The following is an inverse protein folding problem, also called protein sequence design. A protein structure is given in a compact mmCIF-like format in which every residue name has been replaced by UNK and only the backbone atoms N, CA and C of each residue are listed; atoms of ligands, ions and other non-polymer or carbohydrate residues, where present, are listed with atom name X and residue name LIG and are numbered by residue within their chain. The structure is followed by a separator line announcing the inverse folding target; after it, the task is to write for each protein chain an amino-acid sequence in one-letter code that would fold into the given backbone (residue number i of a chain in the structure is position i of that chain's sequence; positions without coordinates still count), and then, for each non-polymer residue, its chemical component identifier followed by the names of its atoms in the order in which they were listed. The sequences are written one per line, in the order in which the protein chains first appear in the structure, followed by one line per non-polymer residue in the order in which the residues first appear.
data_IF_180581601018
#
_entry.id   IF_180581601018
#
_cell.length_a   1.000
_cell.length_b   1.000
_cell.length_c   1.000
_cell.angle_alpha   90.00
_cell.angle_beta   90.00
_cell.angle_gamma   90.00
#
_symmetry.space_group_name_H-M   'P 1'
#
loop_
_entity.id
_entity.type
_entity.pdbx_description
1 polymer ?
#
# COMPACT_ATOMS: atom_id res chain seq x y z
N UNK A 1 43.90 -60.02 27.60
CA UNK A 1 43.22 -58.34 27.31
C UNK A 1 44.62 -57.73 26.36
N UNK A 2 44.26 -58.01 24.93
CA UNK A 2 45.27 -57.37 23.85
C UNK A 2 45.25 -56.34 23.49
N UNK A 3 46.23 -55.23 23.81
CA UNK A 3 45.67 -53.92 22.73
C UNK A 3 46.80 -54.22 21.48
N UNK A 4 45.89 -53.84 20.69
CA UNK A 4 46.22 -54.34 18.66
C UNK A 4 46.95 -52.30 18.66
N UNK A 5 48.05 -52.04 18.69
CA UNK A 5 48.48 -50.70 17.62
C UNK A 5 48.33 -50.88 16.39
N UNK A 6 47.73 -49.97 15.71
CA UNK A 6 47.55 -50.27 14.25
C UNK A 6 48.26 -48.48 14.03
N UNK A 7 49.17 -48.76 13.27
CA UNK A 7 50.57 -48.43 12.82
C UNK A 7 50.15 -47.64 11.27
N UNK A 8 49.56 -46.06 11.40
CA UNK A 8 48.80 -45.69 10.12
C UNK A 8 50.03 -45.35 9.48
N UNK A 9 50.61 -45.23 8.00
CA UNK A 9 51.45 -44.97 7.69
C UNK A 9 51.38 -43.83 6.47
N UNK A 10 51.94 -42.78 6.89
CA UNK A 10 51.76 -41.62 5.68
C UNK A 10 52.46 -41.24 4.67
N UNK A 11 52.20 -41.98 3.59
CA UNK A 11 52.17 -41.70 2.19
C UNK A 11 52.37 -40.51 1.72
N UNK A 12 53.37 -39.44 1.46
CA UNK A 12 53.65 -38.33 1.07
C UNK A 12 53.80 -38.71 -0.49
N UNK A 13 52.47 -37.81 -0.93
CA UNK A 13 52.64 -37.85 -2.62
C UNK A 13 53.25 -36.49 -2.94
N UNK A 14 54.79 -36.44 -3.19
CA UNK A 14 54.86 -35.40 -3.60
C UNK A 14 54.11 -34.84 -5.12
N UNK A 15 53.78 -34.12 -4.99
CA UNK A 15 52.82 -33.14 -6.77
C UNK A 15 53.92 -32.67 -6.97
N UNK A 16 54.48 -32.81 -7.78
CA UNK A 16 55.34 -31.57 -8.79
C UNK A 16 54.14 -30.63 -9.54
N UNK A 17 54.10 -29.67 -9.04
CA UNK A 17 53.07 -28.31 -9.09
C UNK A 17 54.47 -28.26 -10.75
N UNK A 18 53.58 -28.46 -11.89
CA UNK A 18 53.48 -28.10 -13.44
C UNK A 18 52.91 -26.38 -13.17
N UNK A 19 53.79 -25.79 -12.96
CA UNK A 19 53.11 -24.22 -13.52
C UNK A 19 53.09 -24.11 -15.23
N UNK A 20 51.66 -24.64 -15.19
CA UNK A 20 51.23 -24.04 -16.50
C UNK A 20 51.14 -22.64 -16.73
N UNK A 21 52.08 -21.93 -17.27
CA UNK A 21 51.87 -20.12 -17.15
C UNK A 21 50.39 -20.12 -18.23
N UNK A 22 49.41 -19.97 -17.72
CA UNK A 22 48.47 -19.50 -18.35
C UNK A 22 49.19 -17.63 -18.60
N UNK A 23 49.78 -17.80 -20.28
CA UNK A 23 49.14 -16.94 -20.72
C UNK A 23 47.62 -16.22 -20.75
N UNK A 24 47.40 -15.79 -19.74
CA UNK A 24 46.35 -15.26 -19.88
C UNK A 24 46.53 -14.08 -20.95
N UNK A 25 45.70 -13.90 -22.55
CA UNK A 25 45.25 -13.39 -22.93
C UNK A 25 44.13 -12.28 -22.30
N UNK A 26 44.21 -11.12 -21.52
CA UNK A 26 43.28 -10.11 -21.25
C UNK A 26 42.12 -10.16 -21.79
N UNK A 27 41.22 -10.13 -22.06
CA UNK A 27 40.13 -10.85 -22.79
C UNK A 27 39.16 -9.44 -22.29
N UNK A 28 39.16 -8.67 -23.79
CA UNK A 28 38.49 -7.62 -23.81
C UNK A 28 36.90 -7.76 -22.87
N UNK A 29 37.41 -6.62 -21.59
CA UNK A 29 35.91 -6.77 -20.17
C UNK A 29 35.28 -5.46 -20.31
N UNK A 30 34.10 -5.44 -19.63
CA UNK A 30 33.51 -4.18 -19.27
C UNK A 30 33.67 -4.37 -17.47
N UNK A 31 34.11 -3.10 -17.11
CA UNK A 31 34.26 -2.91 -15.15
C UNK A 31 33.42 -1.89 -15.22
N UNK A 32 32.02 -1.75 -13.89
CA UNK A 32 31.13 -1.17 -13.60
C UNK A 32 32.11 -0.42 -12.87
N UNK A 33 32.14 1.04 -12.87
CA UNK A 33 33.34 1.40 -11.29
C UNK A 33 32.22 2.32 -10.72
N UNK A 34 30.66 2.48 -10.86
CA UNK A 34 29.57 3.23 -10.06
C UNK A 34 29.60 1.91 -8.71
N UNK A 35 28.65 2.27 -7.96
CA UNK A 35 28.12 1.26 -7.04
C UNK A 35 27.27 -0.32 -8.03
N UNK A 36 27.32 -1.05 -7.76
CA UNK A 36 26.42 -2.12 -8.40
C UNK A 36 25.20 -2.37 -7.70
N UNK A 37 25.00 -1.27 -6.93
CA UNK A 37 23.95 -1.58 -6.31
C UNK A 37 22.88 -0.02 -6.20
N UNK A 38 22.04 0.37 -6.68
CA UNK A 38 21.81 1.73 -6.63
C UNK A 38 20.30 2.31 -5.60
N UNK A 39 20.27 3.01 -5.20
CA UNK A 39 18.66 3.28 -4.58
C UNK A 39 18.31 4.52 -4.79
N UNK A 40 16.97 4.47 -5.41
CA UNK A 40 16.56 5.41 -5.87
C UNK A 40 14.86 6.10 -4.98
N UNK A 41 14.51 7.55 -5.12
CA UNK A 41 13.57 7.29 -4.20
C UNK A 41 11.78 7.05 -5.01
N UNK A 42 10.77 7.19 -4.96
CA UNK A 42 9.58 6.56 -4.99
C UNK A 42 9.57 7.54 -6.58
N UNK A 43 9.75 8.66 -6.43
CA UNK A 43 9.36 9.61 -7.74
C UNK A 43 10.15 9.36 -8.94
N UNK A 44 9.79 9.87 -10.30
CA UNK A 44 10.48 9.76 -11.11
C UNK A 44 11.87 10.24 -11.23
N UNK A 45 12.93 9.64 -11.63
CA UNK A 45 14.23 9.77 -11.07
C UNK A 45 15.34 9.28 -12.68
N UNK A 46 16.30 10.13 -12.73
CA UNK A 46 17.44 9.77 -13.31
C UNK A 46 18.68 9.10 -12.44
N UNK A 47 19.36 8.04 -12.64
CA UNK A 47 20.41 8.01 -12.97
C UNK A 47 21.76 7.71 -13.55
N UNK A 48 23.03 7.07 -13.31
CA UNK A 48 23.98 6.67 -14.24
C UNK A 48 24.61 5.96 -13.61
N UNK A 49 25.19 5.23 -14.56
CA UNK A 49 26.30 3.87 -13.93
C UNK A 49 27.44 4.01 -14.61
N UNK A 50 28.30 4.63 -14.25
CA UNK A 50 29.94 4.47 -14.89
C UNK A 50 30.45 3.06 -14.95
N UNK A 51 31.23 3.47 -16.17
CA UNK A 51 31.69 1.50 -16.85
C UNK A 51 33.46 2.31 -17.00
N UNK A 52 34.13 1.53 -17.37
CA UNK A 52 35.68 1.23 -17.99
C UNK A 52 35.46 0.06 -19.06
N UNK A 53 36.17 -0.06 -19.82
CA UNK A 53 36.24 -0.90 -20.96
C UNK A 53 37.66 -1.11 -20.88
N UNK A 54 38.42 -2.24 -20.32
CA UNK A 54 39.56 -2.96 -20.48
C UNK A 54 39.39 -3.07 -21.87
N UNK A 55 40.80 -3.27 -22.72
CA UNK A 55 41.20 -3.99 -23.84
C UNK A 55 39.82 -3.66 -24.39
N UNK A 56 39.68 -2.69 -25.42
CA UNK A 56 38.34 -2.63 -26.11
C UNK A 56 38.93 -2.88 -27.56
N UNK A 57 37.50 -3.47 -27.99
CA UNK A 57 37.48 -4.34 -29.08
C UNK A 57 36.52 -3.19 -29.94
N UNK A 58 37.35 -3.02 -31.12
CA UNK A 58 36.84 -2.03 -32.57
C UNK A 58 35.35 -2.61 -32.89
N UNK A 59 34.21 -1.87 -33.02
CA UNK A 59 33.66 -2.74 -33.54
C UNK A 59 32.70 -2.74 -32.63
N UNK A 60 32.84 -3.28 -31.20
CA UNK A 60 32.09 -3.24 -30.42
C UNK A 60 31.07 -1.85 -29.94
N UNK A 61 29.88 -1.98 -29.47
CA UNK A 61 29.35 -1.33 -28.23
C UNK A 61 29.01 -1.46 -27.07
N UNK A 62 28.73 -0.57 -26.17
CA UNK A 62 28.10 -0.94 -25.41
C UNK A 62 26.58 -0.73 -25.26
N UNK A 63 25.61 -2.16 -24.48
CA UNK A 63 24.27 -1.62 -24.58
C UNK A 63 23.77 -1.71 -22.91
N UNK A 64 23.40 -1.55 -22.55
CA UNK A 64 21.99 -1.73 -21.61
C UNK A 64 20.50 -2.10 -21.61
N UNK A 65 20.23 -2.91 -20.66
CA UNK A 65 18.75 -3.54 -20.99
C UNK A 65 17.94 -3.63 -19.26
N UNK A 66 16.89 -3.03 -19.21
CA UNK A 66 16.77 -3.70 -18.12
C UNK A 66 15.55 -4.92 -18.06
N UNK A 67 15.19 -5.63 -16.88
CA UNK A 67 13.90 -6.63 -17.03
C UNK A 67 13.04 -5.82 -16.13
N UNK A 68 12.70 -4.81 -15.92
CA UNK A 68 11.68 -4.28 -15.66
C UNK A 68 11.16 -2.85 -16.32
N UNK A 69 10.17 -2.92 -16.90
CA UNK A 69 9.77 -1.98 -17.74
C UNK A 69 9.86 -0.10 -16.87
N UNK A 70 9.86 -0.29 -16.07
CA UNK A 70 10.00 0.97 -15.02
C UNK A 70 11.23 1.83 -15.32
N UNK A 71 12.65 0.82 -15.32
CA UNK A 71 13.68 1.34 -15.96
C UNK A 71 13.92 1.69 -17.26
N UNK A 72 14.14 2.67 -17.62
CA UNK A 72 14.15 2.61 -19.33
C UNK A 72 14.99 4.30 -19.90
N UNK A 73 14.90 4.63 -21.24
CA UNK A 73 15.57 5.75 -21.82
C UNK A 73 17.36 5.57 -21.32
N UNK A 74 17.55 4.60 -22.21
CA UNK A 74 19.07 4.32 -21.69
C UNK A 74 19.82 5.29 -22.74
N UNK A 75 21.08 6.00 -22.15
CA UNK A 75 21.47 7.13 -23.05
C UNK A 75 23.13 7.30 -22.94
N UNK A 76 24.11 6.91 -23.83
CA UNK A 76 25.23 6.34 -24.20
C UNK A 76 25.98 7.86 -24.95
N UNK A 77 25.37 8.63 -24.83
CA UNK A 77 26.41 10.25 -25.40
C UNK A 77 27.80 10.41 -24.71
N UNK A 78 27.61 10.33 -23.62
CA UNK A 78 29.30 10.26 -23.08
C UNK A 78 29.79 8.62 -22.44
N UNK A 79 31.32 8.81 -23.68
CA UNK A 79 31.60 7.03 -23.17
C UNK A 79 32.01 7.00 -21.63
N UNK A 80 32.16 5.76 -21.11
CA UNK A 80 32.06 5.28 -19.98
C UNK A 80 31.06 5.51 -18.95
N UNK A 81 29.84 6.54 -19.82
CA UNK A 81 28.30 6.89 -19.17
C UNK A 81 26.98 6.37 -19.46
N UNK A 82 26.45 5.72 -18.72
CA UNK A 82 25.17 5.04 -19.13
C UNK A 82 24.53 6.17 -18.31
N UNK A 83 23.22 6.83 -18.53
CA UNK A 83 22.47 7.42 -18.36
C UNK A 83 21.09 6.53 -18.51
N UNK A 84 20.07 6.32 -17.30
CA UNK A 84 19.10 5.50 -17.21
C UNK A 84 18.25 6.59 -16.45
N UNK A 85 16.57 6.47 -17.19
CA UNK A 85 15.54 6.92 -16.52
C UNK A 85 14.78 5.84 -15.81
N UNK A 86 14.06 6.48 -14.21
CA UNK A 86 13.45 5.59 -13.90
C UNK A 86 11.61 6.36 -13.52
N UNK A 87 10.22 5.72 -13.72
CA UNK A 87 8.97 5.91 -13.51
C UNK A 87 8.70 5.81 -11.96
N UNK A 88 7.86 6.67 -11.89
CA UNK A 88 7.37 6.22 -10.29
C UNK A 88 7.21 5.21 -9.84
N UNK A 89 7.42 4.97 -8.63
CA UNK A 89 6.68 4.01 -8.00
C UNK A 89 5.52 4.68 -6.85
N UNK A 90 4.32 4.72 -7.47
CA UNK A 90 3.34 4.70 -6.77
C UNK A 90 2.48 3.62 -5.99
N UNK A 91 3.26 2.85 -5.32
CA UNK A 91 3.20 1.76 -4.36
C UNK A 91 3.49 2.11 -2.97
N UNK A 92 3.34 1.53 -2.18
CA UNK A 92 3.97 1.81 -0.78
C UNK A 92 4.58 0.71 -0.82
N UNK A 93 5.24 -0.59 -1.39
CA UNK A 93 6.21 -1.16 -1.52
C UNK A 93 7.52 -0.74 -2.11
N UNK A 94 8.90 -1.22 -1.39
CA UNK A 94 9.67 -0.76 -2.48
C UNK A 94 9.81 -2.02 -3.62
N UNK A 95 10.54 -1.45 -4.54
CA UNK A 95 10.82 -2.25 -6.04
C UNK A 95 11.91 -2.02 -6.74
N UNK A 96 11.92 -3.53 -7.15
CA UNK A 96 13.76 -3.86 -7.85
C UNK A 96 13.83 -4.08 -9.24
N UNK A 97 14.86 -3.82 -9.83
CA UNK A 97 15.37 -3.73 -11.40
C UNK A 97 16.44 -4.10 -11.29
N UNK A 98 16.76 -4.82 -12.70
CA UNK A 98 18.51 -5.21 -12.58
C UNK A 98 18.46 -4.82 -14.54
N UNK A 99 19.49 -3.54 -14.21
CA UNK A 99 20.08 -3.46 -15.60
C UNK A 99 21.41 -4.05 -15.99
N UNK A 100 20.97 -4.71 -16.84
CA UNK A 100 22.48 -5.72 -17.63
C UNK A 100 23.21 -4.84 -18.67
N UNK A 101 24.32 -4.47 -18.64
CA UNK A 101 25.31 -3.84 -19.74
C UNK A 101 26.26 -5.03 -19.95
N UNK A 102 25.95 -5.01 -21.51
CA UNK A 102 26.11 -5.69 -22.39
C UNK A 102 27.97 -4.91 -23.11
N UNK A 103 28.83 -5.65 -23.32
CA UNK A 103 30.04 -5.70 -24.22
C UNK A 103 30.09 -6.28 -24.96
N UNK A 104 30.22 -6.83 -26.23
CA UNK A 104 30.42 -7.82 -27.04
C UNK A 104 30.02 -9.83 -26.05
N UNK A 105 30.40 -10.30 -25.68
CA UNK A 105 30.38 -11.63 -24.93
C UNK A 105 30.45 -11.25 -23.33
N UNK A 106 30.65 -9.93 -22.90
CA UNK A 106 30.57 -9.86 -21.50
C UNK A 106 29.50 -8.74 -21.19
N UNK A 107 28.76 -9.73 -19.96
CA UNK A 107 27.85 -8.34 -19.19
C UNK A 107 28.62 -8.34 -17.78
N UNK A 108 27.68 -7.09 -17.20
CA UNK A 108 27.85 -6.61 -15.87
C UNK A 108 26.38 -6.39 -15.39
N UNK A 109 26.36 -6.76 -14.12
CA UNK A 109 24.29 -6.29 -13.98
C UNK A 109 24.74 -5.08 -12.14
N UNK A 110 23.81 -4.54 -12.74
CA UNK A 110 23.47 -3.00 -11.75
C UNK A 110 21.96 -3.39 -11.06
N UNK A 111 21.96 -3.69 -10.37
CA UNK A 111 21.08 -3.61 -9.22
C UNK A 111 20.24 -2.05 -8.64
N UNK A 112 19.00 -1.65 -9.23
CA UNK A 112 18.14 -0.76 -8.58
C UNK A 112 17.13 -1.01 -8.10
N UNK A 113 17.28 -0.26 -7.00
CA UNK A 113 16.02 -0.48 -6.01
C UNK A 113 15.74 0.60 -5.66
N UNK A 114 13.70 1.08 -6.14
CA UNK A 114 13.32 2.44 -6.08
C UNK A 114 12.25 1.88 -4.72
N UNK A 115 12.06 2.91 -3.91
CA UNK A 115 11.14 3.18 -2.90
C UNK A 115 10.08 3.15 -2.62
N UNK A 116 9.13 2.66 -2.15
CA UNK A 116 7.85 3.24 -2.40
C UNK A 116 7.44 4.64 -2.17
N UNK A 117 6.41 5.15 -1.97
CA UNK A 117 5.65 6.20 -1.48
C UNK A 117 5.89 6.14 -0.20
N UNK A 118 6.12 7.40 0.85
CA UNK A 118 6.01 7.35 2.39
C UNK A 118 4.33 6.81 2.29
N UNK A 119 4.14 5.79 3.26
CA UNK A 119 2.95 5.59 3.45
C UNK A 119 2.37 6.91 4.36
N UNK A 120 1.08 7.60 4.33
CA UNK A 120 0.12 8.28 5.25
C UNK A 120 0.63 7.74 6.51
N UNK A 121 0.55 9.15 7.34
CA UNK A 121 0.78 8.92 8.83
C UNK A 121 -0.70 8.35 9.40
N UNK A 122 -0.95 7.11 10.15
CA UNK A 122 -2.08 6.41 10.80
C UNK A 122 -2.53 7.48 12.07
N UNK A 123 -3.75 8.41 12.00
CA UNK A 123 -4.34 8.66 12.98
C UNK A 123 -5.23 7.89 13.59
N UNK A 124 -4.80 7.51 14.31
CA UNK A 124 -5.86 6.28 15.24
C UNK A 124 -6.76 6.89 16.85
N UNK A 125 -8.07 6.85 16.01
CA UNK A 125 -8.82 7.24 17.25
C UNK A 125 -9.96 5.72 17.34
N UNK A 126 -10.03 5.38 18.60
CA UNK A 126 -11.53 4.68 19.53
C UNK A 126 -12.51 5.76 19.60
N UNK A 127 -13.77 5.45 18.69
CA UNK A 127 -15.00 6.18 19.03
C UNK A 127 -15.70 5.20 19.87
N UNK A 128 -16.27 5.58 21.04
CA UNK A 128 -16.87 4.80 22.32
C UNK A 128 -18.41 4.36 21.84
N UNK A 129 -18.51 4.56 20.78
CA UNK A 129 -19.64 4.93 20.70
C UNK A 129 -20.36 4.61 18.80
N UNK A 130 -21.55 3.85 18.72
CA UNK A 130 -22.12 3.68 17.29
C UNK A 130 -23.56 4.64 17.56
N UNK A 131 -23.75 5.46 16.72
CA UNK A 131 -25.01 5.59 16.90
C UNK A 131 -25.85 5.30 15.21
N UNK A 132 -27.10 5.47 14.92
CA UNK A 132 -27.05 4.45 13.53
C UNK A 132 -28.97 4.69 13.36
N UNK A 133 -29.37 5.13 12.34
CA UNK A 133 -30.97 4.89 11.93
C UNK A 133 -30.58 3.66 10.18
N UNK A 134 -31.91 2.56 10.71
CA UNK A 134 -32.13 2.10 9.32
C UNK A 134 -32.88 2.09 8.51
N UNK A 135 -32.66 2.78 7.47
CA UNK A 135 -34.31 3.11 6.41
C UNK A 135 -35.15 2.32 6.07
N UNK A 136 -34.18 1.01 5.79
CA UNK A 136 -34.59 -0.06 4.75
C UNK A 136 -34.49 0.45 3.42
N UNK A 137 -34.91 -0.65 2.18
CA UNK A 137 -35.21 0.16 0.99
C UNK A 137 -35.27 1.17 0.75
N UNK A 138 -34.30 2.42 0.84
CA UNK A 138 -34.55 3.35 0.60
C UNK A 138 -34.00 3.81 -1.00
N UNK A 139 -35.05 4.03 -1.15
CA UNK A 139 -35.36 4.57 -2.93
C UNK A 139 -34.92 3.49 -3.95
N UNK A 140 -35.21 2.26 -3.27
CA UNK A 140 -35.16 0.92 -4.49
C UNK A 140 -33.82 0.57 -5.04
N UNK A 141 -33.01 1.44 -4.27
CA UNK A 141 -31.26 0.50 -4.30
C UNK A 141 -30.92 -0.35 -3.47
N UNK A 142 -30.45 0.17 -2.30
CA UNK A 142 -30.59 -1.77 -1.15
C UNK A 142 -30.99 -0.88 -0.13
N UNK A 143 -30.53 -1.74 1.29
CA UNK A 143 -30.80 -1.39 2.02
C UNK A 143 -29.86 -0.52 2.99
N UNK A 144 -30.50 1.05 3.05
CA UNK A 144 -29.60 1.71 3.85
C UNK A 144 -29.44 2.32 5.30
N UNK A 145 -28.37 2.17 5.63
CA UNK A 145 -27.51 1.85 6.92
C UNK A 145 -27.00 3.54 7.11
N UNK A 146 -27.89 4.51 7.87
CA UNK A 146 -26.82 5.85 8.29
C UNK A 146 -26.33 5.63 9.55
N UNK A 147 -25.00 5.18 10.02
CA UNK A 147 -24.55 5.86 11.17
C UNK A 147 -23.52 6.96 11.60
N UNK A 148 -22.73 7.09 12.77
CA UNK A 148 -21.67 7.69 13.15
C UNK A 148 -20.97 6.76 14.18
N UNK A 149 -20.23 6.97 13.69
CA UNK A 149 -19.07 6.79 14.63
C UNK A 149 -18.49 7.65 15.44
N UNK A 150 -18.69 8.12 17.20
CA UNK A 150 -18.75 8.72 17.87
C UNK A 150 -18.08 8.80 18.72
N UNK A 151 -17.59 9.98 19.60
CA UNK A 151 -17.22 10.24 20.68
C UNK A 151 -18.56 10.44 21.96
N UNK A 152 -19.61 10.74 21.25
CA UNK A 152 -20.48 10.60 22.25
C UNK A 152 -21.98 10.17 21.83
N UNK A 153 -22.72 9.26 22.92
CA UNK A 153 -23.97 9.03 22.61
C UNK A 153 -24.74 9.79 22.09
N UNK A 154 -25.98 9.13 21.98
CA UNK A 154 -27.27 10.09 21.49
C UNK A 154 -27.38 11.30 22.73
N UNK A 155 -28.10 12.31 22.15
CA UNK A 155 -28.47 13.55 23.05
C UNK A 155 -29.96 13.00 23.75
N UNK A 156 -30.65 13.24 24.88
CA UNK A 156 -31.58 13.25 25.43
C UNK A 156 -32.99 13.33 24.46
N UNK A 157 -32.69 13.70 23.02
CA UNK A 157 -34.05 13.54 22.15
C UNK A 157 -33.49 12.24 20.91
N UNK A 158 -32.53 11.65 21.46
CA UNK A 158 -32.02 10.56 20.34
C UNK A 158 -31.48 11.20 18.96
N UNK A 159 -31.11 12.24 19.59
CA UNK A 159 -30.16 12.98 18.11
C UNK A 159 -28.38 12.97 18.13
N UNK A 160 -28.18 13.01 16.90
CA UNK A 160 -26.60 12.79 16.52
C UNK A 160 -25.93 14.06 17.13
N UNK A 161 -26.40 15.82 17.60
CA UNK A 161 -25.84 16.45 17.43
C UNK A 161 -25.54 16.83 19.44
N UNK A 162 -25.11 15.97 19.43
CA UNK A 162 -23.90 15.66 21.00
C UNK A 162 -22.74 16.28 20.47
N UNK A 163 -22.27 16.87 21.74
CA UNK A 163 -21.05 17.12 21.46
C UNK A 163 -19.74 16.10 21.23
N UNK A 164 -18.73 16.70 20.60
CA UNK A 164 -17.34 15.59 20.16
C UNK A 164 -17.66 15.67 18.56
N UNK A 165 -16.90 14.54 18.43
CA UNK A 165 -16.57 14.16 16.98
C UNK A 165 -17.47 13.14 16.43
N UNK A 166 -17.43 13.46 14.99
CA UNK A 166 -18.74 11.83 14.61
C UNK A 166 -18.37 12.19 12.99
N UNK A 167 -17.82 10.67 13.04
CA UNK A 167 -17.72 9.96 11.33
C UNK A 167 -19.11 9.58 10.56
N UNK A 168 -19.97 10.51 10.47
CA UNK A 168 -20.88 10.25 9.36
C UNK A 168 -21.16 9.09 8.41
N UNK A 169 -21.62 8.38 7.89
CA UNK A 169 -21.63 7.06 7.00
C UNK A 169 -22.93 6.65 6.30
N UNK A 170 -22.97 7.37 5.25
CA UNK A 170 -24.46 6.57 4.68
C UNK A 170 -24.40 5.35 3.57
N UNK A 171 -24.36 4.02 4.72
CA UNK A 171 -23.87 2.53 4.08
C UNK A 171 -25.06 2.02 3.27
N UNK A 172 -24.93 1.38 2.08
CA UNK A 172 -25.88 0.36 1.67
C UNK A 172 -25.05 -1.00 1.21
N UNK A 173 -26.19 -1.81 1.11
CA UNK A 173 -26.12 -3.33 1.72
C UNK A 173 -26.98 -4.16 0.50
N UNK A 174 -26.72 -5.02 0.34
CA UNK A 174 -27.54 -5.71 -0.48
C UNK A 174 -28.39 -6.77 0.65
N UNK A 175 -27.89 -6.54 1.97
CA UNK A 175 -28.54 -7.75 3.38
C UNK A 175 -29.10 -6.54 3.96
N UNK A 176 -30.64 -6.91 4.32
CA UNK A 176 -31.29 -6.41 5.25
C UNK A 176 -30.69 -7.06 7.10
N UNK A 177 -31.17 -6.18 7.92
CA UNK A 177 -30.89 -6.77 9.23
C UNK A 177 -31.52 -8.42 9.56
N UNK A 178 -30.62 -9.14 10.07
CA UNK A 178 -31.49 -10.45 10.58
C UNK A 178 -32.64 -10.13 11.80
N UNK A 179 -32.44 -9.07 12.45
CA UNK A 179 -33.60 -8.79 14.47
C UNK A 179 -33.44 -7.62 14.16
N UNK A 180 -34.61 -7.08 13.49
CA UNK A 180 -35.09 -5.86 13.71
C UNK A 180 -35.27 -5.52 15.22
N UNK A 181 -35.02 -6.41 16.58
CA UNK A 181 -35.23 -5.77 17.40
C UNK A 181 -33.86 -5.25 17.73
N UNK A 182 -32.58 -5.53 17.30
CA UNK A 182 -31.37 -5.35 17.44
C UNK A 182 -31.06 -5.08 15.78
N UNK A 183 -30.94 -4.37 15.26
CA UNK A 183 -30.55 -4.08 14.02
C UNK A 183 -28.85 -3.35 13.97
N UNK A 184 -28.03 -4.04 13.14
CA UNK A 184 -26.63 -3.78 13.10
C UNK A 184 -26.53 -3.78 11.87
N UNK A 185 -25.20 -3.45 10.84
CA UNK A 185 -24.60 -3.26 9.90
C UNK A 185 -24.73 -4.71 9.65
N UNK A 186 -24.53 -5.01 8.55
CA UNK A 186 -24.22 -6.43 7.73
C UNK A 186 -22.40 -7.00 7.61
N UNK A 187 -22.24 -7.63 8.69
CA UNK A 187 -20.36 -7.88 8.21
C UNK A 187 -20.24 -8.04 6.97
N UNK A 188 -19.08 -7.58 6.57
CA UNK A 188 -18.87 -7.13 5.18
C UNK A 188 -17.63 -6.14 5.10
N UNK A 189 -17.10 -5.38 3.75
CA UNK A 189 -16.38 -4.53 3.40
C UNK A 189 -17.12 -3.49 2.64
N UNK A 190 -16.78 -2.07 3.36
CA UNK A 190 -17.74 -1.31 2.18
C UNK A 190 -16.64 -0.47 1.90
N UNK A 191 -16.66 0.15 0.51
CA UNK A 191 -15.87 0.99 -0.17
C UNK A 191 -16.45 2.75 -0.32
N UNK A 192 -15.71 3.75 -0.04
CA UNK A 192 -16.52 5.25 -0.63
C UNK A 192 -17.02 5.18 -1.81
N UNK A 193 -18.06 5.66 -2.25
CA UNK A 193 -18.63 5.77 -3.32
C UNK A 193 -18.75 7.31 -4.05
N UNK A 194 -18.10 7.62 -4.60
CA UNK A 194 -17.89 9.28 -5.12
C UNK A 194 -19.17 9.52 -5.96
N UNK A 195 -19.97 8.24 -6.45
CA UNK A 195 -21.16 8.22 -8.24
C UNK A 195 -22.27 7.97 -7.13
N UNK A 196 -22.68 8.03 -5.81
CA UNK A 196 -23.53 8.29 -5.20
C UNK A 196 -24.98 7.72 -5.45
N UNK A 197 -24.47 6.38 -6.20
CA UNK A 197 -25.39 5.82 -6.98
C UNK A 197 -26.22 4.47 -6.10
N UNK A 198 -26.06 4.40 -4.39
CA UNK A 198 -26.69 3.14 -3.69
C UNK A 198 -26.59 1.75 -4.13
N UNK A 199 -25.06 1.60 -4.83
CA UNK A 199 -24.73 0.20 -4.65
C UNK A 199 -24.51 -0.04 -3.96
N UNK A 200 -24.66 -1.78 -3.23
CA UNK A 200 -24.39 -2.35 -2.68
C UNK A 200 -22.49 -2.64 -2.21
N UNK A 201 -22.30 -2.86 -0.66
CA UNK A 201 -20.58 -3.33 -0.27
C UNK A 201 -20.37 -1.48 -0.15
N UNK A 202 -20.98 -0.34 -0.29
CA UNK A 202 -20.58 1.31 -0.17
C UNK A 202 -21.03 1.47 0.75
N UNK A 203 -20.27 3.28 1.00
CA UNK A 203 -20.81 4.09 1.35
C UNK A 203 -20.80 5.53 1.23
N UNK A 204 -21.46 6.64 0.89
CA UNK A 204 -21.96 7.16 -0.30
C UNK A 204 -21.28 8.76 -0.30
N UNK A 205 -20.20 9.63 -0.80
CA UNK A 205 -19.70 10.50 -0.48
C UNK A 205 -21.07 11.49 -0.03
N UNK A 206 -22.39 11.42 -0.32
CA UNK A 206 -22.95 12.76 -0.27
C UNK A 206 -23.68 13.17 1.25
N UNK A 207 -23.63 11.78 2.24
CA UNK A 207 -23.89 11.88 3.09
C UNK A 207 -23.23 11.39 4.30
N UNK A 208 -21.31 11.25 4.08
CA UNK A 208 -20.96 10.47 4.55
C UNK A 208 -19.80 11.62 4.66
N UNK A 209 -19.17 12.34 6.19
CA UNK A 209 -18.78 13.42 6.90
C UNK A 209 -18.24 13.57 7.87
N UNK A 210 -17.31 13.93 7.90
CA UNK A 210 -16.33 14.33 9.37
C UNK A 210 -17.32 15.58 9.61
N UNK A 211 -17.57 15.40 11.16
CA UNK A 211 -17.90 16.66 12.00
C UNK A 211 -17.78 17.07 13.32
N UNK A 212 -17.68 17.78 13.91
CA UNK A 212 -17.14 17.89 15.13
C UNK A 212 -18.19 19.33 15.87
N UNK A 213 -18.83 18.75 16.77
CA UNK A 213 -20.34 19.94 17.14
C UNK A 213 -19.25 20.18 19.13
N UNK A 214 -19.82 21.62 19.44
CA UNK A 214 -19.84 21.98 20.11
C UNK A 214 -20.21 21.59 21.45
N UNK A 215 -20.49 21.62 22.99
CA UNK A 215 -20.99 21.42 24.22
C UNK A 215 -22.86 21.97 23.89
N UNK A 216 -22.85 23.24 22.83
CA UNK A 216 -24.42 23.57 22.73
C UNK A 216 -24.87 22.86 21.48
N UNK A 217 -24.27 21.57 20.92
CA UNK A 217 -24.55 21.13 19.92
C UNK A 217 -24.33 21.80 18.31
N UNK A 218 -23.86 22.81 18.68
CA UNK A 218 -23.08 23.77 16.99
C UNK A 218 -21.99 23.22 16.38
N UNK A 219 -22.61 23.09 14.81
CA UNK A 219 -21.57 22.23 14.18
C UNK A 219 -19.94 23.04 14.22
N UNK A 220 -18.82 22.81 14.13
CA UNK A 220 -17.38 23.55 14.88
C UNK A 220 -16.65 23.31 13.49
N UNK A 221 -16.83 22.02 13.08
CA UNK A 221 -15.95 21.69 12.29
C UNK A 221 -16.35 20.46 11.56
N UNK A 222 -15.72 20.55 9.96
CA UNK A 222 -16.32 19.55 9.34
C UNK A 222 -15.41 19.27 8.33
N UNK A 223 -15.23 17.90 7.45
CA UNK A 223 -14.20 17.63 6.82
C UNK A 223 -14.57 15.98 5.93
N UNK A 224 -14.52 16.49 4.33
CA UNK A 224 -15.22 15.46 3.72
C UNK A 224 -14.05 14.90 3.43
N UNK A 225 -14.16 12.95 2.69
CA UNK A 225 -13.73 11.85 2.41
C UNK A 225 -13.06 12.05 1.22
N UNK A 226 -12.12 11.75 0.95
CA UNK A 226 -11.49 11.57 -0.12
C UNK A 226 -11.19 10.16 -0.71
N UNK A 227 -11.87 8.82 0.13
CA UNK A 227 -11.09 7.85 -0.22
C UNK A 227 -11.28 7.04 1.15
N UNK A 228 -12.05 6.03 0.89
CA UNK A 228 -12.35 5.42 2.53
C UNK A 228 -12.70 3.76 2.33
N UNK A 229 -12.23 2.92 3.50
CA UNK A 229 -12.84 1.72 3.74
C UNK A 229 -13.46 1.76 4.97
N UNK A 230 -14.93 0.91 5.18
CA UNK A 230 -15.31 0.49 6.14
C UNK A 230 -15.34 -0.73 6.17
N UNK A 231 -14.58 -1.75 7.45
CA UNK A 231 -14.96 -3.17 7.88
C UNK A 231 -15.99 -3.50 8.62
N UNK A 232 -16.86 -4.21 8.59
CA UNK A 232 -17.49 -4.53 9.75
C UNK A 232 -17.59 -6.30 10.11
N UNK A 233 -17.05 -6.39 11.10
CA UNK A 233 -17.61 -8.01 12.16
C UNK A 233 -18.01 -8.00 13.07
N UNK A 234 -19.06 -8.99 13.66
CA UNK A 234 -19.39 -9.32 14.66
C UNK A 234 -18.97 -8.48 16.00
N UNK A 235 -17.45 -8.26 15.77
CA UNK A 235 -16.62 -7.87 16.99
C UNK A 235 -15.88 -6.46 17.03
N UNK A 236 -16.04 -5.77 15.75
CA UNK A 236 -15.36 -4.92 15.22
C UNK A 236 -15.51 -4.05 14.22
N UNK A 237 -16.17 -2.55 14.07
CA UNK A 237 -16.51 -1.50 13.24
C UNK A 237 -15.23 -0.81 13.02
N UNK A 238 -14.37 -1.12 11.74
CA UNK A 238 -13.29 -0.04 11.75
C UNK A 238 -13.41 0.80 10.33
N UNK A 239 -13.27 1.82 10.56
CA UNK A 239 -13.34 2.95 9.25
C UNK A 239 -12.00 3.37 8.74
N UNK A 240 -11.62 3.32 7.88
CA UNK A 240 -10.40 3.90 7.05
C UNK A 240 -10.56 5.07 6.32
N UNK A 241 -10.32 6.10 6.47
CA UNK A 241 -10.73 7.16 5.55
C UNK A 241 -9.47 8.37 5.45
N UNK A 242 -8.86 8.80 4.35
CA UNK A 242 -8.51 10.05 3.88
C UNK A 242 -9.76 11.19 3.80
N UNK A 243 -9.37 12.19 4.31
CA UNK A 243 -9.55 13.53 4.28
C UNK A 243 -9.19 14.17 2.63
N UNK A 244 -10.61 14.91 1.90
CA UNK A 244 -10.21 15.96 1.10
C UNK A 244 -8.90 16.92 1.42
N UNK A 245 -7.65 16.47 0.41
CA UNK A 245 -6.59 17.72 0.72
C UNK A 245 -5.52 17.15 1.55
N UNK A 246 -6.00 15.99 2.17
CA UNK A 246 -4.77 15.07 3.45
C UNK A 246 -4.24 14.16 2.63
N UNK A 247 -3.01 13.96 3.42
CA UNK A 247 -2.48 12.55 2.71
C UNK A 247 -2.47 11.41 4.30
N UNK A 248 -2.89 12.15 5.53
CA UNK A 248 -3.40 11.21 6.50
C UNK A 248 -4.31 10.43 6.42
N UNK A 249 -3.74 9.05 6.68
CA UNK A 249 -5.18 8.34 7.04
C UNK A 249 -5.44 7.95 8.41
N UNK A 250 -6.93 8.40 8.47
CA UNK A 250 -7.59 8.15 9.72
C UNK A 250 -8.28 6.84 9.94
N UNK A 251 -7.69 6.45 10.71
CA UNK A 251 -8.16 4.69 11.26
C UNK A 251 -9.31 5.25 12.78
N UNK A 252 -11.01 4.82 12.35
CA UNK A 252 -11.78 4.87 13.45
C UNK A 252 -11.92 3.64 13.53
N UNK A 253 -11.84 3.23 14.91
CA UNK A 253 -12.67 1.69 15.57
C UNK A 253 -13.28 1.89 16.84
N UNK A 254 -14.15 0.86 16.66
CA UNK A 254 -15.31 0.49 17.71
C UNK A 254 -15.40 -0.99 17.84
N UNK A 255 -15.33 -1.08 19.11
CA UNK A 255 -15.78 -2.92 19.85
C UNK A 255 -16.90 -2.80 20.78
N UNK A 256 -17.22 -3.65 20.63
CA UNK A 256 -18.27 -3.82 20.93
C UNK A 256 -20.10 -3.97 20.66
N UNK A 257 -20.95 -4.37 21.40
CA UNK A 257 -22.61 -4.06 20.82
C UNK A 257 -23.22 -2.41 20.84
N UNK A 258 -23.71 -2.38 19.99
CA UNK A 258 -24.43 -1.31 19.06
C UNK A 258 -25.84 -1.99 18.53
N UNK A 259 -26.72 -0.99 19.34
CA UNK A 259 -28.41 -1.18 18.24
C UNK A 259 -28.33 0.17 17.51
N UNK A 260 -29.01 0.20 16.07
CA UNK A 260 -29.50 1.13 15.65
C UNK A 260 -30.81 1.58 15.60
N UNK A 261 -31.32 2.75 15.15
CA UNK A 261 -32.61 2.78 15.62
C UNK A 261 -33.51 2.45 14.35
N UNK A 262 -34.37 2.11 14.05
CA UNK A 262 -35.69 1.78 12.81
C UNK A 262 -36.41 2.78 12.50
N UNK A 263 -35.93 3.35 11.24
CA UNK A 263 -36.18 4.75 10.94
C UNK A 263 -37.38 4.25 9.72
N UNK A 264 -37.90 2.85 9.59
CA UNK A 264 -38.12 2.92 7.73
C UNK A 264 -39.74 3.46 8.01
N UNK A 265 -40.07 3.67 8.32
CA UNK A 265 -41.51 4.74 8.53
C UNK A 265 -40.94 5.90 8.69
N UNK A 266 -40.27 6.74 8.76
CA UNK A 266 -40.19 7.84 8.60
C UNK A 266 -39.49 8.59 7.50
N UNK A 267 -38.85 7.53 6.56
CA UNK A 267 -38.28 7.34 5.78
C UNK A 267 -39.50 7.65 4.42
N UNK A 268 -40.35 7.36 4.32
CA UNK A 268 -41.85 6.87 3.45
C UNK A 268 -41.10 5.61 2.49
N UNK A 269 -40.17 4.61 2.96
CA UNK A 269 -39.77 3.33 2.37
C UNK A 269 -41.11 2.49 1.83
N UNK A 270 -40.59 1.74 0.80
CA UNK A 270 -41.51 0.79 0.53
C UNK A 270 -40.91 -0.55 1.33
N UNK A 271 -41.85 -1.25 1.75
CA UNK A 271 -41.70 -2.29 2.77
C UNK A 271 -41.39 -4.04 2.10
#
# INVERSE_FOLDING_TARGET
MKRIFLLCGIIAIMLSACEVSINSTEKATIKITSKESLSVGSGNGQGIITYELIDPIEGYTVEATADVEWINSFNYREMGKIEYKVDANITYDERVGVITISYGDYSANVTVTQKGKDRPEEIVTEAPYILGHYYGDYAGFNYNYYIALSESDYDANDSFYAAGYKYFLDIYSDQRPEDYNHIRIPNGVYTFNPDNDGRAGTFLESYSIYKVYDANGNQIGEETFAEGTLTVTDDLVKLEVIFNGSENLNVVTFTGDYKMLDYRQQAGGIY
#
